data_IF_115910083132
#
_entry.id   IF_115910083132
#
_cell.length_a   1.000
_cell.length_b   1.000
_cell.length_c   1.000
_cell.angle_alpha   90.00
_cell.angle_beta   90.00
_cell.angle_gamma   90.00
#
_symmetry.space_group_name_H-M   'P 1'
#
loop_
_entity.id
_entity.type
_entity.pdbx_description
1 polymer ?
#
# COMPACT_ATOMS: atom_id res chain seq x y z
N UNK A 1 12.30 3.84 11.70
CA UNK A 1 12.77 3.20 10.61
C UNK A 1 14.38 3.29 10.20
N UNK A 2 15.36 2.16 10.71
CA UNK A 2 16.76 2.68 10.31
C UNK A 2 17.01 2.43 8.97
N UNK A 3 17.65 3.22 8.57
CA UNK A 3 17.46 2.95 6.82
C UNK A 3 19.04 1.99 6.76
N UNK A 4 19.57 1.90 8.06
CA UNK A 4 21.23 1.09 7.90
C UNK A 4 20.49 -0.41 7.71
N UNK A 5 19.53 -1.10 8.33
CA UNK A 5 18.63 -1.97 8.55
C UNK A 5 17.59 -1.99 7.27
N UNK A 6 17.35 -1.60 6.70
CA UNK A 6 16.71 -1.65 5.18
C UNK A 6 17.68 -2.11 4.11
N UNK A 7 19.30 -1.61 4.29
CA UNK A 7 20.38 -1.66 3.24
C UNK A 7 20.73 -3.16 3.53
N UNK A 8 20.08 -3.54 5.08
CA UNK A 8 21.46 -5.17 5.01
C UNK A 8 19.88 -6.38 4.44
N UNK A 9 18.61 -5.78 3.84
CA UNK A 9 18.01 -6.75 3.30
C UNK A 9 18.23 -6.60 1.17
N UNK A 10 19.66 -5.97 0.98
CA UNK A 10 19.61 -5.76 -0.01
C UNK A 10 19.36 -7.21 -0.73
N UNK A 11 20.71 -8.32 -0.26
CA UNK A 11 21.25 -9.34 -0.68
C UNK A 11 20.03 -10.50 -1.22
N UNK A 12 19.58 -10.67 0.49
CA UNK A 12 18.21 -11.77 0.15
C UNK A 12 17.45 -11.20 -0.51
N UNK A 13 16.51 -9.49 -1.41
CA UNK A 13 15.74 -9.01 -1.70
C UNK A 13 16.49 -9.46 -3.59
N UNK A 14 17.42 -9.21 -3.65
CA UNK A 14 18.40 -9.03 -4.85
C UNK A 14 18.07 -10.75 -5.76
N UNK A 15 18.31 -11.90 -4.20
CA UNK A 15 18.16 -12.96 -5.08
C UNK A 15 16.52 -13.45 -4.90
N UNK A 16 15.51 -12.64 -4.04
CA UNK A 16 14.26 -13.21 -4.27
C UNK A 16 13.80 -12.48 -5.22
N UNK A 17 14.00 -11.62 -6.14
CA UNK A 17 13.37 -11.36 -7.43
C UNK A 17 13.83 -12.39 -8.31
N UNK A 18 12.54 -12.57 -9.12
CA UNK A 18 12.58 -13.62 -10.34
C UNK A 18 13.24 -12.11 -11.63
N UNK A 19 14.17 -12.96 -11.91
CA UNK A 19 15.03 -12.43 -13.25
C UNK A 19 13.90 -12.24 -14.48
N UNK A 20 13.21 -13.00 -14.78
CA UNK A 20 11.74 -12.65 -15.84
C UNK A 20 11.24 -11.71 -15.99
N UNK A 21 11.38 -10.62 -14.63
CA UNK A 21 10.51 -9.51 -14.29
C UNK A 21 9.43 -9.64 -12.91
N UNK A 22 10.40 -8.15 -11.99
CA UNK A 22 9.85 -8.32 -10.72
C UNK A 22 9.19 -7.22 -10.35
N UNK A 23 8.78 -6.62 -9.65
CA UNK A 23 7.96 -5.50 -9.15
C UNK A 23 8.54 -5.47 -7.74
N UNK A 24 8.46 -3.94 -6.80
CA UNK A 24 8.61 -3.97 -5.75
C UNK A 24 7.61 -3.06 -5.37
N UNK A 25 7.27 -2.88 -4.19
CA UNK A 25 6.34 -1.94 -4.06
C UNK A 25 6.39 -1.03 -2.43
N UNK A 26 6.64 -0.38 -2.46
CA UNK A 26 7.50 0.59 -1.32
C UNK A 26 6.18 1.17 -0.78
N UNK A 27 6.33 1.76 0.32
CA UNK A 27 5.08 2.52 1.23
C UNK A 27 6.02 3.50 1.62
N UNK A 28 5.75 4.86 1.15
CA UNK A 28 6.92 6.02 1.60
C UNK A 28 6.09 6.87 2.39
N UNK A 29 6.63 7.42 3.16
CA UNK A 29 5.61 8.99 4.38
C UNK A 29 6.00 10.07 3.21
N UNK A 30 5.23 11.06 3.15
CA UNK A 30 5.34 12.55 2.40
C UNK A 30 7.05 13.28 3.15
N UNK A 31 7.85 12.98 3.89
CA UNK A 31 9.33 13.56 3.90
C UNK A 31 9.92 13.37 2.55
N UNK A 32 10.44 14.63 1.99
CA UNK A 32 11.15 14.13 1.27
C UNK A 32 12.47 13.46 0.84
N UNK A 33 13.29 13.21 2.37
CA UNK A 33 14.68 12.80 2.51
C UNK A 33 14.10 11.28 2.62
N UNK A 34 13.13 10.83 2.65
CA UNK A 34 12.59 9.51 2.60
C UNK A 34 12.35 8.94 1.24
N UNK A 35 12.07 10.15 0.59
CA UNK A 35 11.51 9.51 -0.60
C UNK A 35 13.02 9.69 -1.53
N UNK A 36 13.63 10.79 -1.37
CA UNK A 36 15.01 10.49 -2.04
C UNK A 36 16.25 9.23 -1.63
N UNK A 37 15.82 9.00 -0.05
CA UNK A 37 16.71 7.79 0.32
C UNK A 37 16.52 6.60 -0.28
N UNK A 38 15.01 6.36 -0.89
CA UNK A 38 13.96 5.38 -1.19
C UNK A 38 14.80 5.35 -2.82
N UNK A 39 14.36 6.23 -3.50
CA UNK A 39 14.89 6.73 -4.79
C UNK A 39 16.62 6.22 -5.54
N UNK A 40 17.16 6.85 -4.50
CA UNK A 40 18.70 7.33 -5.06
C UNK A 40 19.59 5.92 -4.44
N UNK A 41 19.05 5.38 -3.10
CA UNK A 41 19.99 4.43 -2.49
C UNK A 41 19.18 3.06 -1.96
N UNK A 42 18.04 3.04 -1.66
CA UNK A 42 17.60 1.57 -1.30
C UNK A 42 17.23 0.95 -2.30
N UNK A 43 16.17 1.86 -3.75
CA UNK A 43 15.98 0.93 -4.62
C UNK A 43 17.06 0.53 -5.61
N UNK A 44 18.71 0.93 -5.52
CA UNK A 44 19.75 0.25 -6.37
C UNK A 44 20.23 -0.34 -5.54
N UNK A 45 20.33 -0.13 -4.03
CA UNK A 45 20.55 -0.81 -3.46
C UNK A 45 19.68 -2.83 -3.66
N UNK A 46 18.81 -2.78 -3.54
CA UNK A 46 17.94 -3.52 -4.07
C UNK A 46 17.73 -4.33 -5.12
N UNK A 47 18.55 -3.90 -5.98
CA UNK A 47 18.52 -3.98 -7.41
C UNK A 47 17.70 -4.03 -8.77
N UNK A 48 16.68 -2.52 -8.25
CA UNK A 48 15.58 -2.17 -8.69
C UNK A 48 15.88 -0.64 -9.35
N UNK A 49 17.21 -0.81 -10.16
CA UNK A 49 17.19 0.41 -11.34
C UNK A 49 16.44 0.71 -12.51
N UNK A 50 15.51 -0.50 -12.40
CA UNK A 50 14.67 0.11 -13.76
C UNK A 50 13.73 1.23 -13.34
N UNK A 51 12.61 1.40 -13.97
CA UNK A 51 11.46 2.09 -13.98
C UNK A 51 11.04 2.33 -13.36
N UNK A 52 10.64 3.40 -12.48
CA UNK A 52 9.52 3.67 -11.18
C UNK A 52 8.12 4.61 -11.16
N UNK A 53 7.21 4.13 -10.89
CA UNK A 53 6.22 5.09 -10.66
C UNK A 53 5.48 5.17 -9.83
N UNK A 54 4.88 6.16 -9.06
CA UNK A 54 4.43 6.27 -8.05
C UNK A 54 2.81 6.48 -7.96
N UNK A 55 2.21 5.60 -6.91
CA UNK A 55 0.82 5.92 -6.43
C UNK A 55 0.88 6.73 -5.06
N UNK A 56 -0.47 6.89 -5.48
CA UNK A 56 -1.05 7.96 -4.27
C UNK A 56 -1.92 7.42 -3.48
N UNK A 57 -1.90 7.24 -2.15
CA UNK A 57 -3.49 7.01 -1.27
C UNK A 57 -4.04 7.59 -0.58
N UNK A 58 -5.12 8.52 -1.06
CA UNK A 58 -5.74 9.40 -0.58
C UNK A 58 -6.77 8.77 0.54
N UNK A 59 -6.94 9.07 1.68
CA UNK A 59 -7.14 8.92 2.95
C UNK A 59 -8.42 9.63 2.79
N UNK A 60 -9.70 9.27 3.08
CA UNK A 60 -10.77 9.78 2.69
C UNK A 60 -11.87 9.76 4.10
N UNK A 61 -12.95 10.58 5.04
CA UNK A 61 -13.44 10.16 5.75
C UNK A 61 -14.90 9.10 4.95
N UNK A 62 -15.93 8.53 5.91
CA UNK A 62 -16.89 8.04 5.07
C UNK A 62 -17.64 8.81 4.13
N UNK A 63 -17.81 10.06 4.79
CA UNK A 63 -18.31 11.21 3.82
C UNK A 63 -17.61 11.78 2.35
N UNK A 64 -16.22 10.77 2.19
CA UNK A 64 -15.52 11.08 0.98
C UNK A 64 -14.83 12.36 1.60
N UNK A 65 -14.88 12.58 2.09
CA UNK A 65 -13.81 14.00 2.06
C UNK A 65 -12.27 13.93 3.04
N UNK A 66 -11.28 14.14 2.82
CA UNK A 66 -10.10 14.22 2.88
C UNK A 66 -10.21 13.98 4.53
N UNK A 67 -9.42 13.47 5.21
CA UNK A 67 -9.06 13.15 6.67
C UNK A 67 -8.81 14.20 7.14
N UNK A 68 -7.73 14.94 6.45
CA UNK A 68 -7.29 15.83 6.91
C UNK A 68 -6.92 16.87 5.63
N UNK A 69 -7.06 18.58 5.52
CA UNK A 69 -7.11 18.78 4.10
C UNK A 69 -5.74 18.85 3.98
N UNK A 70 -5.80 18.99 2.27
CA UNK A 70 -4.80 18.83 1.38
C UNK A 70 -3.66 19.71 1.70
N UNK A 71 -3.84 20.77 2.17
CA UNK A 71 -2.82 21.52 2.61
C UNK A 71 -2.17 21.42 3.60
N UNK A 72 -2.31 20.86 4.61
CA UNK A 72 -1.86 20.83 6.13
C UNK A 72 -0.49 20.76 5.75
N UNK A 73 0.14 21.46 6.44
CA UNK A 73 1.79 21.88 6.99
C UNK A 73 2.21 20.84 7.99
N UNK A 74 1.53 19.60 8.41
CA UNK A 74 1.74 18.84 10.02
C UNK A 74 1.24 17.46 9.06
N UNK A 75 0.14 16.90 8.99
CA UNK A 75 -0.56 15.42 8.59
C UNK A 75 -1.53 15.95 6.88
N UNK A 76 -0.74 15.47 6.03
CA UNK A 76 -1.01 15.24 5.02
C UNK A 76 -2.27 13.77 4.84
N UNK A 77 -3.60 14.01 3.79
CA UNK A 77 -4.61 12.81 3.56
C UNK A 77 -3.81 11.76 2.88
N UNK A 78 -2.96 11.71 2.69
CA UNK A 78 -2.00 11.01 1.79
C UNK A 78 -0.91 10.25 2.12
N UNK A 79 -0.73 9.04 1.57
CA UNK A 79 0.97 8.41 1.29
C UNK A 79 1.02 8.06 -0.36
N UNK A 80 2.64 7.87 0.10
CA UNK A 80 2.88 7.40 -1.76
C UNK A 80 3.19 6.18 -1.72
N UNK A 81 3.11 5.30 -2.08
CA UNK A 81 3.57 4.03 -3.63
C UNK A 81 4.41 4.40 -4.01
N UNK A 82 5.91 3.97 -3.92
CA UNK A 82 6.25 3.55 -5.05
C UNK A 82 6.69 2.37 -5.55
N UNK A 83 6.61 1.95 -6.99
CA UNK A 83 6.80 1.21 -7.60
C UNK A 83 7.87 1.01 -8.54
N UNK A 84 8.32 -0.41 -8.65
CA UNK A 84 9.80 -0.07 -9.27
C UNK A 84 9.41 -1.49 -9.86
N UNK A 85 10.55 -1.25 -11.32
CA UNK A 85 10.40 -2.84 -11.64
C UNK A 85 11.95 -3.03 -12.24
N UNK A 86 12.08 -4.83 -12.21
CA UNK A 86 13.53 -5.07 -12.03
C UNK A 86 12.94 -6.14 -13.49
N UNK A 87 14.41 -6.02 -14.28
CA UNK A 87 13.81 -7.53 -15.43
C UNK A 87 14.50 -7.09 -16.94
N UNK A 88 13.99 -8.02 -17.85
CA UNK A 88 14.22 -7.79 -19.23
C UNK A 88 13.38 -6.56 -19.71
N UNK A 89 14.31 -5.89 -20.80
CA UNK A 89 13.79 -4.69 -21.23
C UNK A 89 11.95 -4.74 -21.71
N UNK A 90 11.63 -5.70 -22.42
CA UNK A 90 10.15 -5.70 -22.65
C UNK A 90 9.04 -5.36 -21.19
N UNK A 91 9.83 -6.39 -20.28
CA UNK A 91 9.09 -6.30 -18.95
C UNK A 91 9.49 -4.78 -18.03
N UNK A 92 10.18 -4.23 -18.60
CA UNK A 92 10.62 -2.47 -17.64
C UNK A 92 10.07 -1.87 -18.98
N UNK A 93 9.91 -2.00 -20.14
CA UNK A 93 9.12 -1.23 -21.13
C UNK A 93 7.32 -1.34 -20.64
N UNK A 94 6.71 -2.33 -20.57
CA UNK A 94 5.60 -2.62 -20.47
C UNK A 94 5.35 -1.78 -18.67
N UNK A 95 5.92 -2.34 -17.92
CA UNK A 95 5.87 -1.65 -16.50
C UNK A 95 5.99 -0.03 -16.75
N UNK A 96 6.81 0.65 -17.49
CA UNK A 96 6.99 1.74 -17.77
C UNK A 96 5.78 2.48 -18.42
N UNK A 97 4.68 1.97 -18.96
CA UNK A 97 3.91 2.25 -19.56
C UNK A 97 2.30 2.95 -18.56
N UNK A 98 3.01 2.09 -17.57
CA UNK A 98 1.97 2.52 -16.43
C UNK A 98 1.48 3.52 -15.89
N UNK A 99 0.34 4.26 -15.91
CA UNK A 99 -0.06 5.51 -15.14
C UNK A 99 -0.12 5.42 -14.02
N UNK A 100 0.44 6.98 -13.41
CA UNK A 100 0.45 7.30 -11.56
C UNK A 100 -1.07 6.63 -11.23
N UNK A 101 -1.44 6.27 -10.45
CA UNK A 101 -2.70 5.84 -9.37
C UNK A 101 -2.99 6.63 -8.54
N UNK A 102 -4.32 6.82 -8.42
CA UNK A 102 -4.78 6.92 -7.08
C UNK A 102 -5.64 6.58 -6.29
N UNK A 103 -5.26 5.47 -4.92
CA UNK A 103 -6.66 4.52 -4.68
C UNK A 103 -7.25 5.21 -3.39
N UNK A 104 -8.24 5.77 -3.47
CA UNK A 104 -8.87 6.62 -2.13
C UNK A 104 -9.70 5.19 -1.89
N UNK A 105 -9.49 5.57 -0.39
CA UNK A 105 -10.46 4.63 0.51
C UNK A 105 -10.73 5.28 1.63
N UNK A 106 -11.57 4.71 2.93
CA UNK A 106 -11.33 4.52 4.52
C UNK A 106 -10.53 4.22 4.84
N UNK A 107 -9.55 5.11 5.84
CA UNK A 107 -8.38 4.34 6.43
C UNK A 107 -8.92 3.47 7.70
N UNK A 108 -8.50 1.67 7.69
CA UNK A 108 -9.55 1.17 9.00
C UNK A 108 -8.58 1.68 10.47
N UNK A 109 -7.36 1.15 10.36
CA UNK A 109 -6.59 1.36 11.83
C UNK A 109 -5.64 1.87 11.17
N UNK A 110 -4.49 1.99 12.51
CA UNK A 110 -3.32 2.68 12.56
C UNK A 110 -1.96 1.84 11.29
N UNK A 111 -1.92 2.48 10.06
CA UNK A 111 -0.67 1.74 9.43
C UNK A 111 -1.64 0.71 8.83
N UNK A 112 -2.51 0.62 8.83
CA UNK A 112 -3.61 -0.91 8.10
C UNK A 112 -3.44 0.02 6.33
N UNK A 113 -2.76 -0.63 5.75
CA UNK A 113 -2.98 -0.03 3.82
C UNK A 113 -3.61 -0.87 3.22
N UNK A 114 -3.91 -0.13 2.02
CA UNK A 114 -5.05 -0.97 1.20
C UNK A 114 -4.51 -2.22 0.61
N UNK A 115 -5.37 -3.24 0.53
CA UNK A 115 -4.54 -4.16 -0.78
C UNK A 115 -4.46 -3.99 -2.55
N UNK A 116 -3.15 -3.41 -2.72
CA UNK A 116 -2.42 -2.99 -3.83
C UNK A 116 -2.72 -3.70 -4.70
N UNK A 117 -2.57 -5.32 -4.49
CA UNK A 117 -2.39 -6.48 -5.07
C UNK A 117 -3.35 -6.33 -5.91
N UNK A 118 -5.03 -6.11 -5.80
CA UNK A 118 -6.00 -6.30 -6.44
C UNK A 118 -5.53 -5.19 -7.47
N UNK A 119 -4.99 -3.86 -7.27
CA UNK A 119 -4.86 -3.06 -8.73
C UNK A 119 -3.69 -3.09 -9.43
N UNK A 120 -2.62 -4.15 -9.42
CA UNK A 120 -1.32 -4.49 -10.03
C UNK A 120 -3.06 -4.87 -11.45
N UNK A 121 -2.06 -4.13 -12.86
CA UNK A 121 -2.35 -4.54 -13.79
C UNK A 121 -1.83 -6.22 -13.97
N UNK A 122 -2.86 -6.69 -14.56
CA UNK A 122 -2.68 -8.17 -14.49
C UNK A 122 -2.22 -8.32 -15.81
N UNK A 123 -2.06 -7.88 -16.86
CA UNK A 123 -1.26 -7.99 -18.01
C UNK A 123 0.45 -7.80 -17.95
N UNK A 124 0.75 -7.63 -17.11
CA UNK A 124 2.16 -7.91 -16.79
C UNK A 124 2.22 -8.80 -15.58
N UNK A 125 1.94 -8.71 -14.65
CA UNK A 125 2.26 -9.57 -13.66
C UNK A 125 0.61 -10.50 -13.45
N UNK A 126 1.38 -12.02 -13.75
CA UNK A 126 0.23 -13.32 -13.25
C UNK A 126 -0.87 -13.03 -12.37
N UNK A 127 -1.38 -13.10 -12.45
CA UNK A 127 -2.00 -13.13 -10.82
C UNK A 127 -1.78 -14.61 -9.85
N UNK A 128 -1.29 -15.24 -10.43
CA UNK A 128 -0.31 -16.53 -9.25
C UNK A 128 0.86 -16.19 -9.44
N UNK A 129 1.54 -15.20 -9.92
CA UNK A 129 2.58 -15.11 -9.47
C UNK A 129 3.06 -14.76 -7.89
N UNK A 130 4.59 -15.52 -7.84
CA UNK A 130 5.06 -15.48 -6.10
C UNK A 130 4.87 -14.18 -5.76
N UNK A 131 4.29 -13.86 -4.55
CA UNK A 131 4.53 -12.53 -3.87
C UNK A 131 4.53 -12.43 -2.79
N UNK A 132 5.39 -11.56 -2.14
CA UNK A 132 6.06 -11.49 -0.80
C UNK A 132 5.77 -10.08 -0.01
N UNK A 133 5.20 -10.36 1.20
CA UNK A 133 5.05 -8.92 1.78
C UNK A 133 6.05 -8.97 3.07
N UNK A 134 6.92 -7.72 3.25
CA UNK A 134 7.58 -7.43 4.32
C UNK A 134 7.16 -6.51 5.03
N UNK A 135 7.45 -6.69 6.39
CA UNK A 135 7.07 -6.14 7.62
C UNK A 135 4.92 -6.52 7.48
N UNK A 136 4.88 -7.26 7.04
CA UNK A 136 3.44 -7.98 7.02
C UNK A 136 2.95 -7.65 8.46
N UNK A 137 1.79 -7.38 8.97
CA UNK A 137 0.73 -7.23 9.75
C UNK A 137 -0.64 -8.08 9.63
N UNK A 138 -0.70 -8.84 8.45
CA UNK A 138 -2.11 -9.37 7.67
C UNK A 138 -1.86 -10.55 7.23
N UNK A 139 -2.21 -11.60 6.93
CA UNK A 139 -2.35 -13.02 6.01
C UNK A 139 -3.24 -12.21 4.61
N UNK A 140 -2.46 -12.17 3.67
CA UNK A 140 -3.49 -12.39 2.76
C UNK A 140 -3.16 -13.28 1.81
N UNK A 141 -4.46 -13.94 0.66
CA UNK A 141 -4.58 -15.00 0.07
C UNK A 141 -3.08 -14.95 -0.93
N UNK A 142 -2.60 -15.97 -1.34
CA UNK A 142 -1.64 -15.69 -1.98
C UNK A 142 -0.36 -15.19 -1.74
N UNK A 143 -0.60 -14.57 -0.69
CA UNK A 143 1.40 -14.18 0.04
C UNK A 143 1.90 -14.73 0.69
N UNK A 144 3.55 -14.78 0.18
CA UNK A 144 4.09 -15.36 1.98
C UNK A 144 4.03 -13.70 2.66
N UNK A 145 3.83 -13.95 3.97
CA UNK A 145 3.95 -12.71 4.84
C UNK A 145 4.95 -12.89 5.77
N UNK A 146 6.14 -11.87 5.77
CA UNK A 146 6.94 -11.55 7.15
C UNK A 146 7.03 -10.62 7.58
N UNK A 147 7.17 -10.77 9.01
CA UNK A 147 7.39 -10.05 10.23
C UNK A 147 6.86 -10.20 11.27
N UNK A 148 7.06 -9.26 12.26
CA UNK A 148 7.34 -9.97 14.34
C UNK A 148 6.05 -9.87 14.48
N UNK A 149 4.72 -9.15 13.74
CA UNK A 149 2.95 -9.40 13.66
C UNK A 149 2.25 -9.34 12.94
N UNK A 150 2.87 -10.81 11.88
CA UNK A 150 1.83 -11.22 10.68
C UNK A 150 0.34 -11.74 11.15
N UNK A 151 0.67 -11.66 12.39
CA UNK A 151 -1.27 -12.42 13.05
C UNK A 151 -1.79 -11.17 13.43
N UNK A 152 -1.34 -10.10 13.61
CA UNK A 152 -1.90 -8.86 14.52
C UNK A 152 -3.40 -8.36 13.90
N UNK A 153 -3.65 -8.65 12.69
CA UNK A 153 -4.84 -8.28 11.92
C UNK A 153 -5.46 -9.44 11.87
N UNK A 154 -5.48 -10.64 12.39
CA UNK A 154 -6.44 -11.92 12.57
C UNK A 154 -6.76 -12.46 13.45
N UNK A 155 -7.49 -11.11 14.50
CA UNK A 155 -8.38 -11.20 15.74
C UNK A 155 -10.09 -11.45 14.86
N UNK A 156 -10.86 -12.18 15.82
CA UNK A 156 -12.44 -12.01 15.15
C UNK A 156 -12.59 -10.91 15.30
N UNK A 157 -12.72 -10.08 16.44
CA UNK A 157 -13.57 -8.70 16.63
C UNK A 157 -12.89 -8.01 15.49
N UNK A 158 -12.50 -8.48 14.38
CA UNK A 158 -11.95 -7.57 13.02
C UNK A 158 -13.10 -7.45 12.04
N UNK A 159 -13.47 -9.33 12.71
CA UNK A 159 -15.05 -9.57 11.42
C UNK A 159 -16.12 -9.47 11.73
N UNK A 160 -16.25 -8.96 13.14
CA UNK A 160 -17.86 -9.08 13.76
C UNK A 160 -18.12 -7.31 13.25
N UNK A 161 -19.42 -8.11 12.55
CA UNK A 161 -20.32 -6.16 12.55
C UNK A 161 -20.96 -6.09 13.70
N UNK A 162 -20.32 -4.73 14.10
CA UNK A 162 -21.37 -4.29 15.38
C UNK A 162 -22.21 -4.08 15.28
N UNK A 163 -23.26 -4.56 15.33
CA UNK A 163 -24.59 -4.02 15.51
C UNK A 163 -24.78 -2.34 15.76
N UNK A 164 -25.05 -1.66 15.01
CA UNK A 164 -25.21 -0.43 15.11
C UNK A 164 -26.58 -0.50 15.88
N UNK A 165 -26.95 0.45 16.42
CA UNK A 165 -28.07 0.41 17.08
C UNK A 165 -28.86 1.39 15.84
N UNK A 166 -29.82 0.95 15.04
CA UNK A 166 -30.04 1.44 14.16
C UNK A 166 -30.55 2.73 14.82
N UNK A 167 -30.90 3.86 13.62
CA UNK A 167 -32.15 5.29 14.05
C UNK A 167 -32.54 4.83 14.78
N UNK A 168 -32.75 5.28 15.92
CA UNK A 168 -34.13 5.56 17.18
C UNK A 168 -34.72 6.07 16.49
N UNK A 169 -36.11 5.48 15.89
CA UNK A 169 -37.52 5.98 16.04
C UNK A 169 -38.16 7.07 16.50
N UNK A 170 -37.84 8.07 16.65
CA UNK A 170 -38.23 9.19 17.72
C UNK A 170 -39.80 9.00 17.08
N UNK A 171 -40.85 9.07 17.95
CA UNK A 171 -42.29 9.49 17.60
C UNK A 171 -42.17 10.69 16.45
N UNK A 172 -42.98 9.87 14.91
CA UNK A 172 -43.69 11.07 14.29
C UNK A 172 -44.25 12.55 14.67
N UNK A 173 -43.80 13.53 14.40
CA UNK A 173 -45.22 14.52 15.07
C UNK A 173 -46.27 14.09 14.97
N UNK A 174 -47.22 14.58 15.07
CA UNK A 174 -48.67 14.26 14.99
C UNK A 174 -49.27 15.33 14.17
N UNK A 175 -49.28 15.18 13.01
CA UNK A 175 -50.33 15.85 12.44
C UNK A 175 -51.07 16.43 12.73
N UNK A 176 -51.53 17.50 13.58
CA UNK A 176 -52.92 17.86 13.67
C UNK A 176 -54.08 18.31 12.63
N UNK A 177 -55.17 18.07 12.76
CA UNK A 177 -56.60 18.12 11.41
C UNK A 177 -56.24 19.15 10.80
#
# INVERSE_FOLDING_TARGET
MDEVRLLQLADALRAAADPSGCIVAVWVTNKPAYMSFLLEKLLPAWGFDGPTVTWTWLKVAATGEPVTPLKSTHRLPFERLVLAARGPTEFCAAFKAWPPQTIVSVPLRHSWKPPVDQLLPSNLLPRDAPKLELFARELRPTWTSIGNEVLKFQDLSLFELKDQPGPTSGPLPSVSP
#
